data_IF_452035883487
#
_entry.id   IF_452035883487
#
_cell.length_a   1.000
_cell.length_b   1.000
_cell.length_c   1.000
_cell.angle_alpha   90.00
_cell.angle_beta   90.00
_cell.angle_gamma   90.00
#
_symmetry.space_group_name_H-M   'P 1'
#
loop_
_entity.id
_entity.type
_entity.pdbx_description
1 polymer ?
#
# COMPACT_ATOMS: atom_id res chain seq x y z
N UNK A 1 50.46 -10.98 35.96
CA UNK A 1 49.47 -12.50 35.33
C UNK A 1 48.22 -11.20 35.46
N UNK A 2 47.94 -10.89 34.08
CA UNK A 2 46.99 -9.80 33.58
C UNK A 2 45.71 -11.32 32.95
N UNK A 3 44.78 -11.23 33.64
CA UNK A 3 43.63 -12.08 33.07
C UNK A 3 43.25 -11.00 31.90
N UNK A 4 42.88 -11.54 30.91
CA UNK A 4 42.38 -11.13 29.50
C UNK A 4 40.81 -11.58 29.87
N UNK A 5 39.70 -10.84 29.98
CA UNK A 5 38.73 -11.14 29.64
C UNK A 5 38.13 -10.52 28.40
N UNK A 6 37.52 -12.23 28.06
CA UNK A 6 36.90 -12.01 26.58
C UNK A 6 35.36 -11.78 26.82
N UNK A 7 35.56 -10.69 26.21
CA UNK A 7 34.04 -10.05 25.71
C UNK A 7 33.52 -10.98 24.83
N UNK A 8 32.65 -12.20 25.21
CA UNK A 8 31.90 -12.05 24.09
C UNK A 8 30.76 -11.63 23.62
N UNK A 9 31.07 -10.98 22.45
CA UNK A 9 29.96 -9.89 21.82
C UNK A 9 29.04 -11.21 21.71
N UNK A 10 27.48 -11.11 21.93
CA UNK A 10 26.50 -11.85 21.39
C UNK A 10 26.47 -11.00 20.47
N UNK A 11 26.44 -11.67 19.32
CA UNK A 11 25.93 -11.31 17.77
C UNK A 11 24.57 -11.62 17.96
N UNK A 12 23.58 -10.46 18.15
CA UNK A 12 22.20 -10.82 17.71
C UNK A 12 21.90 -11.07 16.61
N UNK A 13 21.19 -11.91 16.47
CA UNK A 13 21.29 -12.99 14.77
C UNK A 13 20.28 -11.90 14.17
N UNK A 14 20.64 -11.06 13.21
CA UNK A 14 19.78 -10.67 12.09
C UNK A 14 18.42 -11.15 12.04
N UNK A 15 17.28 -10.65 12.44
CA UNK A 15 16.05 -10.82 12.71
C UNK A 15 15.83 -11.01 11.22
N UNK A 16 14.99 -12.07 10.63
CA UNK A 16 14.65 -12.23 9.28
C UNK A 16 13.47 -11.62 8.31
N UNK A 17 13.56 -10.25 7.65
CA UNK A 17 12.98 -9.72 7.74
C UNK A 17 11.37 -10.53 7.07
N UNK A 18 10.65 -10.66 7.98
CA UNK A 18 9.18 -11.08 7.98
C UNK A 18 8.39 -10.22 6.90
N UNK A 19 8.36 -11.27 5.49
CA UNK A 19 7.62 -10.29 4.25
C UNK A 19 6.17 -10.27 4.94
N UNK A 20 5.57 -9.55 4.70
CA UNK A 20 4.45 -8.96 5.20
C UNK A 20 3.78 -8.93 4.16
N UNK A 21 2.02 -9.73 4.36
CA UNK A 21 0.92 -9.83 3.19
C UNK A 21 -0.34 -8.76 3.45
N UNK A 22 -0.47 -8.11 2.75
CA UNK A 22 -1.96 -7.41 2.78
C UNK A 22 -3.15 -8.08 3.49
N UNK A 23 -3.67 -7.73 4.30
CA UNK A 23 -4.95 -8.25 5.18
C UNK A 23 -6.18 -8.06 4.47
N UNK A 24 -7.42 -9.02 4.59
CA UNK A 24 -9.08 -8.25 4.18
C UNK A 24 -9.21 -7.28 3.87
N UNK A 25 -9.17 -6.23 5.27
CA UNK A 25 -9.12 -4.70 5.63
C UNK A 25 -8.40 -4.18 4.13
N UNK A 26 -7.13 -4.34 4.33
CA UNK A 26 -6.63 -3.63 3.61
C UNK A 26 -6.92 -3.21 2.08
N UNK A 27 -7.33 -4.71 1.33
CA UNK A 27 -8.00 -5.73 0.18
C UNK A 27 -9.45 -4.54 0.62
N UNK A 28 -10.14 -4.67 1.36
CA UNK A 28 -11.48 -4.00 1.57
C UNK A 28 -11.39 -2.29 1.24
N UNK A 29 -10.29 -1.94 1.85
CA UNK A 29 -9.98 -0.32 1.44
C UNK A 29 -9.95 -0.20 0.07
N UNK A 30 -9.02 -0.72 -0.88
CA UNK A 30 -8.44 -1.14 -2.13
C UNK A 30 -9.89 -0.63 -2.92
N UNK A 31 -10.64 -2.05 -2.66
CA UNK A 31 -11.85 -2.47 -3.09
C UNK A 31 -12.73 -1.07 -3.43
N UNK A 32 -13.05 -0.78 -1.86
CA UNK A 32 -14.23 0.33 -2.07
C UNK A 32 -13.80 1.61 -2.94
N UNK A 33 -12.44 2.43 -3.03
CA UNK A 33 -12.26 3.42 -3.59
C UNK A 33 -11.93 3.09 -5.37
N UNK A 34 -11.69 1.63 -5.66
CA UNK A 34 -11.34 1.34 -7.20
C UNK A 34 -12.86 0.92 -7.87
N UNK A 35 -13.70 0.36 -7.26
CA UNK A 35 -14.63 0.24 -7.94
C UNK A 35 -14.37 -1.69 -8.24
N UNK A 36 -15.73 -2.12 -9.02
CA UNK A 36 -15.70 -3.01 -9.70
C UNK A 36 -16.48 -2.97 -11.24
N UNK A 37 -15.53 -3.30 -12.13
CA UNK A 37 -16.10 -3.22 -13.44
C UNK A 37 -16.51 -4.69 -13.54
N UNK A 38 -17.44 -5.70 -14.00
CA UNK A 38 -17.71 -7.04 -14.70
C UNK A 38 -17.18 -6.58 -15.88
N UNK A 39 -17.34 -6.24 -17.14
CA UNK A 39 -17.13 -5.87 -17.86
C UNK A 39 -15.36 -4.82 -18.18
N UNK A 40 -14.80 -5.12 -19.11
CA UNK A 40 -14.16 -4.56 -19.84
C UNK A 40 -14.38 -3.40 -20.45
N UNK A 41 -13.65 -2.34 -20.30
CA UNK A 41 -13.51 -0.36 -20.59
C UNK A 41 -12.37 -0.29 -20.57
N UNK A 42 -12.43 0.79 -21.17
CA UNK A 42 -11.61 1.67 -21.93
C UNK A 42 -11.39 3.01 -20.58
N UNK A 43 -10.28 2.78 -19.80
CA UNK A 43 -10.32 3.57 -18.82
C UNK A 43 -9.58 4.75 -19.50
N UNK A 44 -9.29 6.21 -18.73
CA UNK A 44 -9.21 7.45 -18.76
C UNK A 44 -7.73 7.33 -20.07
N UNK A 45 -6.29 6.56 -19.60
CA UNK A 45 -5.88 6.31 -20.83
C UNK A 45 -6.07 5.96 -22.26
N UNK A 46 -7.07 5.50 -22.24
CA UNK A 46 -7.09 4.46 -23.45
C UNK A 46 -7.11 3.17 -23.52
N UNK A 47 -7.05 2.40 -22.03
CA UNK A 47 -5.93 0.98 -21.80
C UNK A 47 -7.04 0.45 -21.54
N UNK A 48 -7.19 -0.55 -21.99
CA UNK A 48 -8.93 -1.86 -21.86
C UNK A 48 -8.46 -2.50 -20.37
N UNK A 49 -9.24 -2.35 -19.44
CA UNK A 49 -9.69 -2.31 -17.85
C UNK A 49 -10.73 -3.35 -17.62
N UNK A 50 -10.42 -4.17 -16.59
CA UNK A 50 -11.48 -4.41 -15.67
C UNK A 50 -11.22 -5.12 -14.58
N UNK A 51 -12.67 -4.90 -13.51
CA UNK A 51 -11.92 -5.70 -12.53
C UNK A 51 -12.16 -4.51 -11.51
N UNK A 52 -11.20 -4.74 -10.63
CA UNK A 52 -10.67 -3.59 -9.70
C UNK A 52 -9.49 -3.18 -10.56
N UNK A 53 -9.36 -2.32 -11.80
CA UNK A 53 -8.30 -1.70 -12.43
C UNK A 53 -7.78 -2.36 -12.96
N UNK A 54 -7.55 -3.48 -13.21
CA UNK A 54 -6.36 -4.70 -13.80
C UNK A 54 -6.28 -4.10 -15.16
N UNK A 55 -5.44 -4.57 -15.99
CA UNK A 55 -5.12 -4.00 -17.18
C UNK A 55 -4.58 -4.91 -18.22
N UNK A 56 -3.84 -5.70 -17.37
CA UNK A 56 -2.81 -7.03 -18.38
C UNK A 56 -3.68 -8.17 -19.02
N UNK A 57 -3.29 -7.75 -20.51
CA UNK A 57 -3.92 -8.92 -21.12
C UNK A 57 -5.17 -8.83 -21.25
N UNK A 58 -5.88 -7.70 -20.92
CA UNK A 58 -7.20 -7.12 -20.81
C UNK A 58 -7.42 -6.90 -22.37
N UNK A 59 -8.88 -7.30 -22.99
CA UNK A 59 -9.38 -6.48 -24.56
C UNK A 59 -11.23 -6.69 -24.12
N UNK A 60 -11.01 -5.94 -25.07
CA UNK A 60 -12.84 -5.38 -25.63
C UNK A 60 -13.34 -7.09 -25.16
N UNK A 61 -14.46 -7.04 -24.91
CA UNK A 61 -15.94 -7.80 -24.22
C UNK A 61 -15.72 -8.96 -23.66
N UNK A 62 -14.14 -8.83 -22.96
CA UNK A 62 -13.57 -9.56 -21.59
C UNK A 62 -14.91 -9.24 -20.59
N UNK A 63 -14.93 -10.56 -19.81
CA UNK A 63 -15.68 -10.78 -18.97
C UNK A 63 -15.29 -10.84 -17.64
N UNK A 64 -14.88 -10.52 -16.48
CA UNK A 64 -14.92 -11.44 -15.12
C UNK A 64 -15.75 -11.87 -13.87
N UNK A 65 -16.22 -12.73 -13.31
CA UNK A 65 -16.95 -12.77 -12.15
C UNK A 65 -16.36 -12.09 -11.10
N UNK A 66 -17.00 -11.99 -9.85
CA UNK A 66 -16.70 -11.43 -8.91
C UNK A 66 -15.19 -11.87 -8.18
N UNK A 67 -15.19 -13.16 -8.20
CA UNK A 67 -14.36 -14.34 -7.90
C UNK A 67 -13.15 -13.93 -8.25
N UNK A 68 -13.33 -14.02 -9.54
CA UNK A 68 -12.01 -13.44 -10.40
C UNK A 68 -11.72 -12.25 -10.69
N UNK A 69 -12.45 -11.12 -10.16
CA UNK A 69 -11.70 -9.74 -10.23
C UNK A 69 -10.88 -9.58 -8.96
N UNK A 70 -11.35 -10.04 -7.57
CA UNK A 70 -10.90 -10.36 -6.55
C UNK A 70 -9.00 -11.09 -6.75
N UNK A 71 -9.44 -12.10 -7.51
CA UNK A 71 -8.22 -13.12 -7.64
C UNK A 71 -7.14 -11.73 -8.43
N UNK A 72 -7.68 -11.08 -9.19
CA UNK A 72 -6.76 -9.84 -10.21
C UNK A 72 -6.65 -9.40 -9.17
N UNK A 73 -6.95 -8.82 -8.60
CA UNK A 73 -6.72 -7.77 -6.96
C UNK A 73 -5.36 -7.67 -6.58
N UNK A 74 -5.74 -9.18 -5.94
CA UNK A 74 -4.68 -10.35 -5.03
C UNK A 74 -3.20 -9.90 -6.08
N UNK A 75 -3.23 -10.50 -7.17
CA UNK A 75 -1.84 -10.59 -8.19
C UNK A 75 -1.47 -9.24 -8.17
N UNK A 76 -2.14 -8.82 -8.35
CA UNK A 76 -1.91 -7.16 -8.93
C UNK A 76 -1.29 -6.24 -7.44
N UNK A 77 -1.46 -6.85 -6.42
CA UNK A 77 -1.57 -5.92 -5.29
C UNK A 77 0.05 -6.44 -4.79
N UNK A 78 0.38 -7.70 -5.68
CA UNK A 78 1.71 -8.14 -5.25
C UNK A 78 3.33 -7.52 -5.37
N UNK A 79 3.32 -6.73 -6.57
CA UNK A 79 3.89 -5.74 -6.55
C UNK A 79 4.26 -4.59 -5.84
N UNK A 80 3.63 -4.42 -5.13
CA UNK A 80 3.29 -3.08 -4.18
C UNK A 80 3.58 -3.70 -2.52
N UNK A 81 3.01 -5.04 -2.80
CA UNK A 81 3.74 -5.82 -1.13
C UNK A 81 4.95 -5.41 -1.07
N UNK A 82 5.23 -6.01 -2.07
CA UNK A 82 7.13 -6.51 -2.04
C UNK A 82 7.54 -4.95 -2.11
N UNK A 83 7.19 -3.66 -2.97
CA UNK A 83 7.72 -2.60 -2.57
C UNK A 83 7.71 -1.97 -1.25
N UNK A 84 6.37 -2.20 -0.61
CA UNK A 84 6.25 -1.14 0.58
C UNK A 84 7.46 -2.28 1.69
N UNK A 85 7.36 -3.97 1.25
CA UNK A 85 8.45 -4.62 2.02
C UNK A 85 9.49 -4.09 2.51
N UNK A 86 10.47 -3.76 0.94
CA UNK A 86 11.75 -3.43 0.69
C UNK A 86 12.17 -2.05 0.68
N UNK A 87 11.00 -1.61 1.11
CA UNK A 87 11.46 0.39 1.38
C UNK A 87 11.36 0.56 2.62
N UNK A 88 10.53 -0.09 3.71
CA UNK A 88 10.36 0.25 5.08
C UNK A 88 11.09 -0.59 6.00
N UNK A 89 11.90 -0.03 6.60
CA UNK A 89 13.28 -0.46 7.40
C UNK A 89 13.05 -0.69 8.56
N UNK A 90 11.88 -0.32 8.94
CA UNK A 90 11.33 -0.55 10.79
C UNK A 90 10.13 -0.89 10.80
N UNK A 91 10.15 -1.49 12.31
CA UNK A 91 8.67 -2.46 12.45
C UNK A 91 7.85 -1.64 12.37
N UNK A 92 6.64 -2.46 11.69
CA UNK A 92 5.05 -1.95 11.40
C UNK A 92 4.32 -2.61 11.62
N UNK A 93 3.08 -2.46 12.45
CA UNK A 93 1.98 -3.52 12.43
C UNK A 93 1.46 -3.77 10.80
N UNK A 94 0.01 -4.45 11.12
CA UNK A 94 -0.53 -4.96 10.08
C UNK A 94 -1.23 -3.85 9.23
N UNK A 95 -1.96 -2.98 9.85
CA UNK A 95 -2.50 -1.92 9.65
C UNK A 95 -2.12 -0.66 9.31
N UNK A 96 -0.78 -0.59 9.47
CA UNK A 96 0.01 0.42 9.14
C UNK A 96 0.79 -0.15 7.52
N UNK A 97 1.34 -1.60 7.53
CA UNK A 97 1.26 -1.90 6.50
C UNK A 97 0.08 -1.92 5.54
N UNK A 98 -1.42 -2.13 5.65
CA UNK A 98 -2.43 -2.28 4.68
C UNK A 98 -2.55 -0.98 3.84
N UNK A 99 -2.58 0.55 4.96
CA UNK A 99 -2.47 1.92 4.65
C UNK A 99 -1.86 2.19 3.38
N UNK A 100 -0.27 1.23 3.96
CA UNK A 100 0.63 1.87 2.85
C UNK A 100 0.59 0.86 1.50
N UNK A 101 0.13 -0.04 1.26
CA UNK A 101 0.08 -0.84 0.69
C UNK A 101 -1.14 -0.25 -0.27
N UNK A 102 -2.27 -0.04 0.21
CA UNK A 102 -2.86 0.76 -0.81
C UNK A 102 -2.64 2.27 -0.99
N UNK A 103 -1.62 3.08 0.10
CA UNK A 103 -1.36 4.34 -0.77
C UNK A 103 -0.35 4.09 -1.83
N UNK A 104 0.46 3.11 -1.62
CA UNK A 104 1.54 2.92 -2.94
C UNK A 104 0.87 2.13 -4.38
N UNK A 105 0.05 1.33 -4.19
CA UNK A 105 -0.96 0.48 -5.08
C UNK A 105 -1.78 1.95 -6.28
N UNK A 106 -2.28 3.04 -5.47
CA UNK A 106 -2.83 3.89 -5.77
C UNK A 106 -2.01 5.23 -6.57
N UNK A 107 -0.60 5.67 -5.91
CA UNK A 107 0.47 6.21 -6.55
C UNK A 107 1.47 5.64 -6.84
N UNK A 108 1.93 4.47 -7.12
CA UNK A 108 2.67 3.90 -7.37
C UNK A 108 4.25 3.99 -6.91
N UNK A 109 5.48 3.23 -6.61
CA UNK A 109 6.59 2.89 -5.91
C UNK A 109 7.02 3.60 -6.20
N UNK A 110 7.21 4.42 -7.23
CA UNK A 110 7.97 5.76 -7.14
C UNK A 110 8.19 6.90 -6.61
N UNK A 111 6.76 7.08 -6.16
CA UNK A 111 6.25 8.13 -5.02
C UNK A 111 6.42 7.61 -3.91
N UNK A 112 6.54 6.12 -3.08
CA UNK A 112 6.72 5.55 -1.67
C UNK A 112 8.69 5.88 -2.22
N UNK A 113 9.08 5.62 -2.48
CA UNK A 113 10.57 5.67 -2.64
C UNK A 113 11.41 7.14 -2.66
N UNK A 114 10.04 8.19 -2.82
CA UNK A 114 11.13 9.80 -2.91
C UNK A 114 10.00 10.23 -2.14
N UNK A 115 9.30 9.85 -1.07
CA UNK A 115 8.27 9.95 -0.73
C UNK A 115 8.77 11.09 1.16
N UNK A 116 8.80 12.19 1.37
CA UNK A 116 8.35 12.52 2.74
C UNK A 116 7.92 11.50 3.79
N UNK A 117 6.73 10.97 3.65
CA UNK A 117 6.50 9.95 4.60
C UNK A 117 7.25 8.61 4.50
N UNK A 118 8.07 8.51 3.72
CA UNK A 118 8.76 7.19 4.30
C UNK A 118 10.11 7.26 5.07
N UNK A 119 10.55 8.53 4.40
CA UNK A 119 11.62 9.47 5.60
C UNK A 119 11.30 8.90 6.65
N UNK A 120 10.48 9.90 7.14
CA UNK A 120 9.54 10.22 8.63
C UNK A 120 9.22 8.62 9.16
N UNK A 121 8.80 7.66 8.08
CA UNK A 121 8.44 5.93 9.31
C UNK A 121 9.88 5.08 8.97
N UNK A 122 10.54 5.44 8.03
CA UNK A 122 12.22 4.62 8.45
C UNK A 122 12.97 6.05 9.76
N UNK A 123 12.49 6.89 10.38
CA UNK A 123 13.60 7.61 11.55
C UNK A 123 12.44 7.27 12.32
N UNK A 124 11.37 6.32 12.38
CA UNK A 124 10.68 6.18 13.48
C UNK A 124 9.66 7.10 14.15
N UNK A 125 8.98 8.12 13.05
CA UNK A 125 8.27 9.13 13.11
C UNK A 125 6.87 8.70 13.09
N UNK A 126 6.33 7.53 13.79
CA UNK A 126 5.45 6.95 13.36
C UNK A 126 3.75 7.84 13.27
N UNK A 127 3.60 8.93 14.33
CA UNK A 127 2.77 9.71 14.45
C UNK A 127 2.50 10.73 13.64
N UNK A 128 4.18 11.15 12.40
CA UNK A 128 4.03 11.99 11.43
C UNK A 128 3.66 11.74 10.03
N UNK A 129 3.44 9.45 10.11
CA UNK A 129 2.87 9.51 9.04
C UNK A 129 1.45 9.68 8.39
N UNK A 130 0.21 9.67 8.80
CA UNK A 130 -1.06 9.88 8.66
C UNK A 130 -1.06 11.45 8.14
N UNK A 131 -0.42 12.23 8.66
CA UNK A 131 -0.43 13.62 7.86
C UNK A 131 0.59 13.68 6.62
N UNK A 132 1.45 13.13 6.25
CA UNK A 132 1.69 13.01 5.55
C UNK A 132 0.84 12.20 3.70
N UNK A 133 0.50 10.88 4.37
CA UNK A 133 -0.45 10.48 3.47
C UNK A 133 -1.27 11.29 2.76
N UNK A 134 -2.36 12.44 3.95
CA UNK A 134 -3.15 12.99 3.69
C UNK A 134 -2.50 14.41 2.41
N UNK A 135 -1.60 14.43 2.61
CA UNK A 135 -0.73 15.34 1.16
C UNK A 135 -0.93 15.05 0.06
N UNK A 136 -1.33 13.70 -0.10
CA UNK A 136 -1.23 13.33 -1.66
C UNK A 136 -2.81 12.81 -2.11
N UNK A 137 -3.59 14.13 -2.22
CA UNK A 137 -5.08 14.68 -2.84
C UNK A 137 -4.86 15.17 -4.02
N UNK A 138 -4.21 15.07 -4.86
CA UNK A 138 -3.59 16.34 -6.53
C UNK A 138 -4.28 14.93 -7.39
N UNK A 139 -4.25 15.34 -8.72
CA UNK A 139 -4.06 14.84 -10.13
C UNK A 139 -4.31 15.83 -10.47
N UNK A 140 -3.32 16.19 -11.89
CA UNK A 140 -2.74 16.96 -12.58
C UNK A 140 -2.93 18.92 -11.94
N UNK A 141 -2.50 18.58 -10.89
CA UNK A 141 -2.32 20.01 -9.93
C UNK A 141 -3.80 20.55 -9.19
N UNK A 142 -4.87 19.75 -9.25
CA UNK A 142 -5.89 19.59 -8.78
C UNK A 142 -5.95 19.07 -7.47
N UNK A 143 -6.90 19.42 -6.36
CA UNK A 143 -7.02 18.81 -5.41
C UNK A 143 -9.13 17.51 -5.85
N UNK A 144 -8.67 16.64 -5.75
CA UNK A 144 -10.25 15.83 -5.90
C UNK A 144 -10.41 15.14 -4.90
N UNK A 145 -11.41 15.35 -4.57
CA UNK A 145 -12.46 15.10 -3.23
C UNK A 145 -12.39 13.32 -3.80
N UNK A 146 -12.63 12.70 -4.31
CA UNK A 146 -12.19 11.00 -3.78
C UNK A 146 -10.93 10.81 -3.58
N UNK A 147 -10.15 11.57 -4.00
CA UNK A 147 -8.54 11.44 -3.48
C UNK A 147 -8.33 11.60 -1.75
N UNK A 148 -9.08 13.06 -1.14
CA UNK A 148 -9.43 13.48 0.16
C UNK A 148 -9.78 12.10 0.62
N UNK A 149 -10.99 11.75 0.42
CA UNK A 149 -11.72 10.96 0.93
C UNK A 149 -10.42 9.37 1.13
N UNK A 150 -10.19 9.05 0.00
CA UNK A 150 -8.99 7.76 0.02
C UNK A 150 -8.34 8.34 0.83
N UNK A 151 -7.08 8.92 1.03
CA UNK A 151 -6.38 9.42 1.75
C UNK A 151 -6.76 9.44 3.01
N UNK A 152 -7.88 10.08 3.90
CA UNK A 152 -8.62 10.12 4.93
C UNK A 152 -8.73 8.63 5.28
N UNK A 153 -9.33 7.81 4.64
CA UNK A 153 -9.60 6.90 4.96
C UNK A 153 -7.83 5.53 5.00
N UNK A 154 -7.00 5.58 4.34
CA UNK A 154 -6.00 5.22 4.57
C UNK A 154 -4.87 5.88 5.52
N UNK A 155 -5.40 6.61 6.42
CA UNK A 155 -4.67 7.29 7.41
C UNK A 155 -5.21 6.85 8.63
N UNK A 156 -6.79 6.70 8.78
CA UNK A 156 -7.57 6.26 9.87
C UNK A 156 -6.87 4.71 9.79
N UNK A 157 -7.12 4.03 8.69
CA UNK A 157 -6.41 2.46 8.51
C UNK A 157 -4.68 2.56 9.27
N UNK A 158 -3.93 3.35 9.05
CA UNK A 158 -3.27 3.48 9.35
C UNK A 158 -2.87 3.90 11.02
N UNK A 159 -3.58 4.71 11.80
CA UNK A 159 -3.95 4.36 13.20
C UNK A 159 -4.60 3.74 13.95
N UNK A 160 -4.86 2.37 12.94
CA UNK A 160 -5.32 1.46 13.46
C UNK A 160 -7.14 1.79 14.20
N UNK A 161 -7.52 2.62 13.24
CA UNK A 161 -9.04 3.25 13.55
C UNK A 161 -10.01 2.52 12.81
N UNK A 162 -11.65 3.10 12.57
CA UNK A 162 -12.39 2.97 11.88
C UNK A 162 -12.44 3.68 10.38
N UNK A 163 -12.30 3.62 9.20
CA UNK A 163 -12.37 3.96 8.29
C UNK A 163 -13.70 3.89 7.26
N UNK A 164 -14.64 2.62 7.66
CA UNK A 164 -15.38 2.41 6.52
C UNK A 164 -16.85 3.06 6.43
N UNK A 165 -16.62 4.47 6.96
CA UNK A 165 -17.31 5.62 6.73
C UNK A 165 -17.10 7.13 5.67
N UNK A 166 -16.20 6.81 5.33
CA UNK A 166 -15.16 7.81 4.56
C UNK A 166 -15.77 7.76 3.38
#
# INVERSE_FOLDING_TARGET
>A
MQLFRSILGHLIPATKKTNMKISQEGLSLIKKFEGCEYNSYKCAANVWTIGYGHTEGVKEGDLVSQQEAENLLKKDVEVFEKAVNDAVKVPISQSQFDALVSWTFNLGSGSLNSSTMLKKLNNQEYDEVPAQIKRWNKAAGKVLQGLVRRREAEALLYEGKEWHEV
#
